data_IF_043534464660
#
_entry.id   IF_043534464660
#
_cell.length_a   1.000
_cell.length_b   1.000
_cell.length_c   1.000
_cell.angle_alpha   90.00
_cell.angle_beta   90.00
_cell.angle_gamma   90.00
#
_symmetry.space_group_name_H-M   'P 1'
#
loop_
_entity.id
_entity.type
_entity.pdbx_description
1 polymer ?
#
# COMPACT_ATOMS: atom_id res chain seq x y z
N UNK A 1 25.96 -4.65 -7.86
CA UNK A 1 24.58 -3.93 -8.97
C UNK A 1 24.21 -2.85 -8.70
N UNK A 2 24.14 -1.66 -9.42
CA UNK A 2 23.38 -0.86 -9.10
C UNK A 2 22.08 -0.86 -9.43
N UNK A 3 20.84 -0.70 -8.50
CA UNK A 3 19.44 -0.77 -8.67
C UNK A 3 19.03 0.03 -9.49
N UNK A 4 18.39 -0.13 -10.92
CA UNK A 4 17.77 1.31 -11.81
C UNK A 4 16.77 1.79 -10.48
N UNK A 5 16.79 3.24 -10.54
CA UNK A 5 15.95 4.01 -9.81
C UNK A 5 14.63 4.22 -10.98
N UNK A 6 13.29 4.99 -10.62
CA UNK A 6 11.97 4.67 -11.48
C UNK A 6 12.61 5.90 -12.61
N UNK A 7 13.20 6.48 -12.17
CA UNK A 7 13.03 7.70 -13.73
C UNK A 7 13.88 7.51 -14.75
N UNK A 8 14.80 6.26 -14.56
CA UNK A 8 15.54 5.36 -16.04
C UNK A 8 14.84 4.49 -16.39
N UNK A 9 13.44 3.81 -15.89
CA UNK A 9 12.70 2.85 -16.21
C UNK A 9 11.96 3.30 -17.52
N UNK A 10 11.88 2.28 -18.72
CA UNK A 10 10.85 2.32 -19.19
C UNK A 10 9.55 1.75 -19.15
N UNK A 11 9.62 0.73 -17.98
CA UNK A 11 8.90 -0.47 -17.25
C UNK A 11 7.87 0.26 -16.75
N UNK A 12 8.64 1.34 -16.01
CA UNK A 12 8.10 2.19 -14.81
C UNK A 12 6.42 2.92 -15.63
N UNK A 13 7.38 3.37 -16.78
CA UNK A 13 6.62 4.38 -17.33
C UNK A 13 5.21 3.70 -17.93
N UNK A 14 5.54 2.51 -18.64
CA UNK A 14 4.83 1.54 -19.02
C UNK A 14 3.32 1.12 -18.49
N UNK A 15 4.26 0.74 -16.77
CA UNK A 15 2.98 0.05 -16.30
C UNK A 15 2.51 1.71 -15.32
N UNK A 16 2.61 2.18 -15.20
CA UNK A 16 2.06 3.46 -14.70
C UNK A 16 1.00 4.13 -15.92
N UNK A 17 1.46 3.75 -17.09
CA UNK A 17 0.25 4.20 -18.15
C UNK A 17 -0.80 3.45 -18.39
N UNK A 18 -0.53 2.12 -18.04
CA UNK A 18 -1.57 1.28 -18.18
C UNK A 18 -2.12 1.66 -16.87
N UNK A 19 -1.42 1.61 -15.81
CA UNK A 19 -2.29 2.01 -14.46
C UNK A 19 -3.36 2.45 -14.47
N UNK A 20 -3.12 3.94 -15.32
CA UNK A 20 -3.86 5.35 -15.26
C UNK A 20 -4.52 4.91 -16.33
N UNK A 21 -4.71 3.96 -17.48
CA UNK A 21 -6.00 3.80 -18.12
C UNK A 21 -6.81 2.98 -18.09
N UNK A 22 -6.12 2.05 -17.10
CA UNK A 22 -7.65 0.47 -16.24
C UNK A 22 -8.60 1.88 -14.87
N UNK A 23 -7.71 2.28 -14.69
CA UNK A 23 -8.49 3.09 -13.35
C UNK A 23 -9.47 4.25 -14.12
N UNK A 24 -9.06 4.60 -14.99
CA UNK A 24 -10.07 5.90 -15.99
C UNK A 24 -11.24 5.04 -16.57
N UNK A 25 -10.66 3.45 -16.87
CA UNK A 25 -11.87 2.50 -17.47
C UNK A 25 -12.55 2.53 -16.67
N UNK A 26 -12.49 1.74 -15.50
CA UNK A 26 -13.66 1.73 -14.03
C UNK A 26 -14.14 3.04 -13.44
N UNK A 27 -13.66 4.31 -13.55
CA UNK A 27 -14.25 5.52 -13.16
C UNK A 27 -15.21 6.03 -14.34
N UNK A 28 -15.11 5.69 -15.64
CA UNK A 28 -15.94 5.72 -16.66
C UNK A 28 -17.09 4.42 -16.38
N UNK A 29 -16.78 3.39 -16.50
CA UNK A 29 -17.84 2.06 -16.25
C UNK A 29 -18.87 3.09 -14.88
N UNK A 30 -18.10 2.96 -14.10
CA UNK A 30 -19.13 3.08 -12.68
C UNK A 30 -19.90 4.52 -12.94
N UNK A 31 -19.22 6.01 -13.65
CA UNK A 31 -20.09 7.07 -14.11
C UNK A 31 -21.30 6.47 -14.67
N UNK A 32 -21.27 5.20 -16.22
CA UNK A 32 -22.42 5.24 -17.00
C UNK A 32 -23.56 4.09 -15.86
N UNK A 33 -23.21 3.24 -14.82
CA UNK A 33 -23.57 2.72 -13.70
C UNK A 33 -24.40 3.40 -13.30
N UNK A 34 -24.18 4.28 -12.61
CA UNK A 34 -24.54 5.33 -11.50
C UNK A 34 -25.46 6.79 -12.48
N UNK A 35 -25.46 6.70 -13.57
CA UNK A 35 -26.20 7.51 -14.50
C UNK A 35 -27.79 6.55 -14.83
N UNK A 36 -27.54 5.02 -15.02
CA UNK A 36 -28.48 3.84 -15.57
C UNK A 36 -28.96 3.89 -14.63
N UNK A 37 -28.49 3.50 -13.55
CA UNK A 37 -29.33 3.17 -12.09
C UNK A 37 -30.07 4.20 -11.32
N UNK A 38 -29.59 5.48 -11.71
CA UNK A 38 -30.36 6.78 -11.09
C UNK A 38 -29.12 6.55 -9.11
N UNK A 39 -28.95 5.83 -9.17
CA UNK A 39 -27.68 6.25 -7.42
C UNK A 39 -26.27 5.91 -7.75
N UNK A 40 -25.65 7.21 -7.36
CA UNK A 40 -24.20 7.48 -7.42
C UNK A 40 -24.06 6.80 -6.42
N UNK A 41 -24.72 6.55 -5.31
CA UNK A 41 -24.21 6.01 -3.57
C UNK A 41 -23.27 4.74 -3.94
N UNK A 42 -24.20 3.87 -4.87
CA UNK A 42 -23.89 2.36 -5.24
C UNK A 42 -22.41 2.94 -5.91
N UNK A 43 -21.86 3.37 -6.80
CA UNK A 43 -20.75 3.43 -7.24
C UNK A 43 -19.65 4.67 -6.75
N UNK A 44 -19.77 5.07 -5.41
CA UNK A 44 -19.54 6.04 -4.57
C UNK A 44 -17.86 5.90 -4.57
N UNK A 45 -17.72 4.52 -4.08
CA UNK A 45 -16.07 3.82 -3.50
C UNK A 45 -15.47 3.77 -4.62
N UNK A 46 -15.92 3.15 -5.59
CA UNK A 46 -14.89 3.01 -7.09
C UNK A 46 -14.88 4.08 -7.71
N UNK A 47 -15.53 5.52 -7.56
CA UNK A 47 -15.46 6.76 -8.52
C UNK A 47 -14.28 7.41 -7.30
N UNK A 48 -14.67 7.11 -6.36
CA UNK A 48 -13.48 7.80 -5.34
C UNK A 48 -12.03 7.37 -5.10
N UNK A 49 -11.99 5.77 -5.12
CA UNK A 49 -10.84 5.56 -5.35
C UNK A 49 -10.20 5.25 -6.70
N UNK A 50 -10.70 5.46 -7.81
CA UNK A 50 -10.31 5.52 -9.07
C UNK A 50 -9.26 6.84 -9.18
N UNK A 51 -9.65 8.09 -9.15
CA UNK A 51 -9.21 9.05 -8.66
C UNK A 51 -8.28 8.75 -7.78
N UNK A 52 -8.34 8.26 -6.41
CA UNK A 52 -6.98 8.19 -5.62
C UNK A 52 -5.87 7.52 -6.02
N UNK A 53 -6.75 6.34 -6.97
CA UNK A 53 -5.40 5.70 -7.45
C UNK A 53 -4.28 6.53 -8.85
N UNK A 54 -4.82 6.52 -9.59
CA UNK A 54 -4.60 7.98 -10.23
C UNK A 54 -3.19 8.88 -9.51
N UNK A 55 -3.76 9.21 -8.46
CA UNK A 55 -3.03 10.84 -7.27
C UNK A 55 -1.41 9.59 -6.87
N UNK A 56 -2.26 8.24 -6.44
CA UNK A 56 -1.46 7.83 -5.76
C UNK A 56 0.08 7.09 -6.47
N UNK A 57 -0.39 6.62 -7.70
CA UNK A 57 0.31 6.37 -8.76
C UNK A 57 1.35 7.11 -9.04
N UNK A 58 1.72 8.34 -8.94
CA UNK A 58 2.52 9.62 -9.03
C UNK A 58 3.06 9.99 -7.98
N UNK A 59 2.99 9.76 -6.98
CA UNK A 59 3.87 10.33 -5.24
C UNK A 59 4.81 10.06 -5.51
N UNK A 60 5.17 8.57 -5.95
CA UNK A 60 6.40 8.10 -5.77
C UNK A 60 7.61 9.21 -6.97
N UNK A 61 7.08 9.17 -8.30
CA UNK A 61 7.85 10.50 -8.76
C UNK A 61 8.21 11.68 -8.61
N UNK A 62 6.62 12.62 -7.90
CA UNK A 62 7.15 13.66 -7.27
C UNK A 62 8.04 13.18 -6.26
N UNK A 63 8.58 12.58 -5.03
CA UNK A 63 9.13 12.46 -3.93
C UNK A 63 10.16 12.21 -4.77
N UNK A 64 10.49 10.94 -5.71
CA UNK A 64 12.20 10.95 -6.86
C UNK A 64 12.30 12.46 -6.99
N UNK A 65 11.52 12.89 -7.84
CA UNK A 65 11.93 14.62 -8.64
C UNK A 65 12.17 15.96 -7.08
N UNK A 66 11.18 15.65 -6.65
CA UNK A 66 11.22 17.00 -5.59
C UNK A 66 11.76 16.76 -4.08
N UNK A 67 11.76 15.58 -3.57
CA UNK A 67 12.59 15.20 -2.39
C UNK A 67 13.99 14.30 -2.47
N UNK A 68 14.44 14.21 -4.16
CA UNK A 68 15.77 13.71 -4.56
C UNK A 68 15.52 11.94 -3.98
N UNK A 69 14.94 11.74 -3.77
CA UNK A 69 14.81 10.19 -3.29
C UNK A 69 14.73 9.26 -4.51
N UNK A 70 16.03 8.27 -3.86
CA UNK A 70 16.04 6.87 -5.12
C UNK A 70 15.61 6.16 -4.94
N UNK A 71 13.92 5.55 -5.59
CA UNK A 71 13.57 4.60 -5.36
C UNK A 71 13.64 3.63 -6.26
N UNK A 72 13.83 2.41 -5.43
CA UNK A 72 14.00 1.28 -6.72
C UNK A 72 12.86 0.94 -7.60
N UNK A 73 13.23 0.39 -8.59
CA UNK A 73 12.34 0.24 -9.62
C UNK A 73 11.88 -1.01 -9.24
N UNK A 74 12.18 -2.14 -8.51
CA UNK A 74 11.67 -2.37 -8.44
C UNK A 74 10.00 -3.26 -7.18
N UNK A 75 10.59 -1.92 -6.21
CA UNK A 75 9.60 -1.46 -5.04
C UNK A 75 8.69 -0.63 -5.59
N UNK A 76 8.65 0.04 -6.72
CA UNK A 76 8.05 1.05 -7.48
C UNK A 76 6.68 0.06 -7.95
N UNK A 77 7.40 -0.81 -8.67
CA UNK A 77 6.36 -1.45 -9.75
C UNK A 77 5.82 -2.48 -8.68
N UNK A 78 6.02 -2.81 -7.63
CA UNK A 78 5.04 -3.47 -6.24
C UNK A 78 3.96 -3.07 -6.12
N UNK A 79 4.59 -1.75 -6.00
CA UNK A 79 3.61 0.00 -5.20
C UNK A 79 2.28 -0.18 -6.36
N UNK A 80 2.85 0.17 -7.35
CA UNK A 80 1.63 0.24 -8.86
C UNK A 80 0.56 -1.22 -8.84
N UNK A 81 1.59 -2.32 -8.81
CA UNK A 81 0.62 -3.29 -9.01
C UNK A 81 -0.11 -3.89 -7.59
N UNK A 82 0.07 -3.56 -6.26
CA UNK A 82 -0.25 -3.16 -5.07
C UNK A 82 -1.87 -2.20 -5.42
N UNK A 83 -1.69 -1.07 -5.74
CA UNK A 83 -2.90 -0.60 -5.92
C UNK A 83 -3.99 -0.85 -6.53
N UNK A 84 -3.06 -1.25 -7.91
CA UNK A 84 -3.86 -1.73 -9.05
C UNK A 84 -4.74 -3.00 -8.95
N UNK A 85 -4.04 -4.24 -8.04
CA UNK A 85 -4.84 -5.33 -7.84
C UNK A 85 -6.42 -5.02 -6.25
N UNK A 86 -5.58 -3.69 -5.72
CA UNK A 86 -6.58 -2.87 -4.85
C UNK A 86 -7.79 -2.45 -5.62
N UNK A 87 -7.81 -1.57 -6.16
CA UNK A 87 -8.39 -0.86 -7.13
C UNK A 87 -9.37 -1.79 -8.49
N UNK A 88 -8.41 -1.75 -8.98
CA UNK A 88 -9.17 -2.15 -10.51
C UNK A 88 -9.70 -3.85 -10.20
N UNK A 89 -8.75 -4.75 -9.60
CA UNK A 89 -9.54 -6.04 -9.27
C UNK A 89 -10.20 -6.11 -7.98
N UNK A 90 -10.06 -5.62 -7.29
CA UNK A 90 -10.51 -5.42 -5.43
C UNK A 90 -12.38 -5.00 -6.31
N UNK A 91 -11.83 -3.65 -6.14
CA UNK A 91 -13.48 -2.75 -6.35
C UNK A 91 -13.80 -3.07 -7.91
N UNK A 92 -13.39 -2.92 -8.57
CA UNK A 92 -13.61 -2.57 -10.09
C UNK A 92 -14.22 -4.40 -10.52
N UNK A 93 -13.57 -5.20 -10.08
CA UNK A 93 -14.28 -6.41 -10.51
C UNK A 93 -14.88 -7.12 -9.10
N UNK A 94 -14.97 -6.71 -7.79
CA UNK A 94 -15.43 -7.24 -6.94
C UNK A 94 -14.61 -8.55 -6.55
N UNK A 95 -13.30 -8.61 -6.23
CA UNK A 95 -12.00 -9.50 -6.12
C UNK A 95 -12.43 -9.79 -4.82
N UNK A 96 -12.90 -8.56 -3.68
CA UNK A 96 -12.89 -8.38 -2.36
C UNK A 96 -14.11 -9.20 -2.14
N UNK A 97 -15.18 -9.56 -2.60
CA UNK A 97 -16.25 -10.38 -2.41
C UNK A 97 -16.15 -11.83 -3.06
N UNK A 98 -15.69 -12.04 -4.24
CA UNK A 98 -15.32 -12.84 -4.77
C UNK A 98 -14.17 -14.23 -4.23
N UNK A 99 -13.15 -13.60 -3.97
CA UNK A 99 -12.11 -13.98 -3.65
C UNK A 99 -11.81 -13.96 -2.14
N UNK A 100 -12.05 -14.69 -1.38
CA UNK A 100 -12.28 -14.98 0.10
C UNK A 100 -11.01 -14.32 0.44
N UNK A 101 -9.82 -14.46 -0.15
CA UNK A 101 -8.32 -14.22 0.81
C UNK A 101 -7.55 -12.86 0.23
N UNK A 102 -8.66 -12.43 -0.72
CA UNK A 102 -7.86 -11.14 -1.67
C UNK A 102 -7.49 -10.06 -0.69
N UNK A 103 -8.22 -9.55 0.75
CA UNK A 103 -7.57 -8.65 1.36
C UNK A 103 -6.83 -9.10 1.87
N UNK A 104 -6.68 -10.30 2.97
CA UNK A 104 -5.50 -10.61 3.42
C UNK A 104 -4.09 -10.26 2.77
N UNK A 105 -4.34 -11.16 1.20
CA UNK A 105 -3.22 -10.57 0.64
C UNK A 105 -2.80 -9.52 0.61
N UNK A 106 -3.74 -8.32 0.44
CA UNK A 106 -3.42 -7.01 -0.34
C UNK A 106 -2.62 -6.48 1.20
N UNK A 107 -3.22 -7.00 2.33
CA UNK A 107 -2.97 -6.65 3.91
C UNK A 107 -1.41 -7.03 3.96
N UNK A 108 -0.44 -8.27 3.66
CA UNK A 108 0.14 -8.73 3.71
C UNK A 108 1.19 -7.94 2.68
N UNK A 109 1.00 -7.80 1.72
CA UNK A 109 1.43 -6.64 0.93
C UNK A 109 1.73 -5.46 0.91
N UNK A 110 0.65 -4.79 1.57
CA UNK A 110 0.99 -3.79 2.22
C UNK A 110 1.78 -3.43 3.66
N UNK A 111 1.93 -4.53 4.39
CA UNK A 111 2.29 -4.65 5.84
C UNK A 111 3.98 -5.07 5.04
N UNK A 112 4.26 -5.81 4.17
CA UNK A 112 5.59 -5.88 3.58
C UNK A 112 5.97 -4.33 2.62
N UNK A 113 5.54 -3.38 2.51
CA UNK A 113 5.97 -2.06 1.49
C UNK A 113 6.18 -1.24 3.21
N UNK A 114 5.28 -1.34 3.56
CA UNK A 114 5.41 -0.39 4.85
C UNK A 114 6.56 -0.53 5.89
N UNK A 115 7.05 -2.05 6.18
CA UNK A 115 8.52 -2.39 6.43
C UNK A 115 9.26 -2.02 5.68
N UNK A 116 9.61 -2.15 4.74
CA UNK A 116 10.63 -1.74 3.18
C UNK A 116 10.45 -0.46 4.06
N UNK A 117 9.67 0.43 3.75
CA UNK A 117 9.67 2.01 4.30
C UNK A 117 10.19 2.19 5.38
N UNK A 118 9.87 1.89 6.35
CA UNK A 118 10.75 1.75 7.92
C UNK A 118 12.07 1.51 7.84
N UNK A 119 12.48 0.47 6.90
CA UNK A 119 14.32 0.25 7.13
C UNK A 119 14.49 1.70 5.97
N UNK A 120 14.03 2.24 5.13
CA UNK A 120 14.54 3.35 4.44
C UNK A 120 14.62 4.08 5.09
N UNK A 121 13.63 4.55 6.02
CA UNK A 121 13.20 6.29 6.79
C UNK A 121 14.24 6.09 7.92
N UNK A 122 14.49 4.91 8.81
CA UNK A 122 16.00 4.86 9.28
C UNK A 122 17.34 4.75 9.14
N UNK A 123 17.29 4.53 7.38
CA UNK A 123 18.49 4.97 6.90
C UNK A 123 18.97 6.34 6.62
N UNK A 124 17.78 7.20 6.06
CA UNK A 124 17.40 8.42 6.05
C UNK A 124 17.95 8.95 7.06
N UNK A 125 16.76 9.24 8.18
CA UNK A 125 17.00 9.69 9.47
C UNK A 125 18.37 9.81 10.16
N UNK A 126 18.84 8.85 10.40
CA UNK A 126 20.39 8.19 10.99
C UNK A 126 21.66 9.14 10.07
N UNK A 127 21.34 8.37 8.48
CA UNK A 127 22.37 9.15 7.45
C UNK A 127 21.98 10.98 7.74
N UNK A 128 21.29 11.45 8.24
CA UNK A 128 21.09 12.81 7.85
C UNK A 128 21.68 13.57 8.86
N UNK A 129 22.21 12.88 10.25
CA UNK A 129 22.77 13.66 11.59
C UNK A 129 24.09 13.11 11.59
N UNK A 130 25.00 12.79 10.69
CA UNK A 130 26.28 12.42 11.09
C UNK A 130 27.32 11.96 9.89
N UNK A 131 27.09 13.24 8.89
CA UNK A 131 28.74 12.77 7.92
C UNK A 131 29.87 12.86 8.65
N UNK A 132 30.18 12.98 9.88
CA UNK A 132 31.49 12.68 10.96
C UNK A 132 32.02 11.67 11.76
N UNK A 133 30.50 11.19 11.98
CA UNK A 133 30.90 9.28 12.59
C UNK A 133 29.30 8.96 12.73
N UNK A 134 28.89 8.64 11.65
CA UNK A 134 28.19 7.23 11.22
C UNK A 134 28.04 6.36 12.65
N UNK A 135 27.10 6.19 13.43
CA UNK A 135 26.34 5.38 14.22
C UNK A 135 25.43 4.76 13.31
N UNK A 136 26.38 3.32 13.11
CA UNK A 136 25.05 2.27 12.98
C UNK A 136 24.45 1.33 13.44
N UNK A 137 22.93 1.77 13.80
CA UNK A 137 22.89 0.89 14.81
C UNK A 137 22.94 -0.68 14.52
N UNK A 138 22.57 -1.45 15.47
CA UNK A 138 22.39 -2.98 15.40
C UNK A 138 21.26 -3.01 14.79
N UNK A 139 21.57 -4.40 13.36
CA UNK A 139 20.26 -4.97 12.49
C UNK A 139 19.02 -4.96 13.43
N UNK A 140 19.32 -5.30 14.45
CA UNK A 140 17.87 -5.59 15.37
C UNK A 140 16.74 -4.34 15.65
N UNK A 141 18.04 -3.45 15.27
CA UNK A 141 16.98 -1.62 15.96
C UNK A 141 16.15 -1.47 14.70
N UNK A 142 16.96 -1.81 13.39
CA UNK A 142 16.21 -1.38 12.53
C UNK A 142 15.16 -2.50 11.55
N UNK A 143 15.32 -3.84 12.09
CA UNK A 143 14.19 -5.25 12.27
C UNK A 143 13.08 -4.69 13.33
N UNK A 144 12.89 -3.75 14.40
CA UNK A 144 11.81 -3.56 15.29
C UNK A 144 11.51 -2.23 14.85
N UNK A 145 11.97 -1.47 14.42
CA UNK A 145 11.58 0.08 14.17
C UNK A 145 10.86 -0.18 12.60
N UNK A 146 11.36 -1.31 11.48
CA UNK A 146 10.22 -1.52 10.46
C UNK A 146 9.36 -2.01 11.09
N UNK A 147 9.00 -3.29 11.50
CA UNK A 147 8.33 -3.63 12.32
C UNK A 147 6.86 -2.91 12.58
N UNK A 148 7.25 -2.25 13.82
CA UNK A 148 6.45 -1.08 14.26
C UNK A 148 6.05 0.03 13.50
N UNK A 149 6.90 0.06 12.44
CA UNK A 149 6.29 1.00 11.69
C UNK A 149 5.11 0.87 10.53
N UNK A 150 5.28 -0.66 10.31
CA UNK A 150 4.48 -1.74 9.26
C UNK A 150 2.99 -1.58 9.97
N UNK A 151 2.83 -1.82 11.56
CA UNK A 151 1.54 -2.09 12.15
C UNK A 151 1.31 -0.66 12.21
N UNK A 152 1.81 0.31 12.87
CA UNK A 152 1.31 1.54 12.56
C UNK A 152 0.60 2.28 11.27
N UNK A 153 1.14 2.15 10.23
CA UNK A 153 0.80 2.47 9.10
C UNK A 153 -0.38 1.43 9.00
N UNK A 154 -0.75 0.04 9.29
CA UNK A 154 -1.94 -0.97 9.42
C UNK A 154 -2.63 0.07 9.92
N UNK A 155 -2.86 0.03 11.46
CA UNK A 155 -3.72 1.27 11.77
C UNK A 155 -4.15 2.05 11.53
N UNK A 156 -3.19 2.66 11.09
CA UNK A 156 -3.55 4.47 10.26
C UNK A 156 -4.85 3.92 9.24
N UNK A 157 -3.95 3.12 8.51
CA UNK A 157 -5.08 2.38 7.31
C UNK A 157 -6.83 2.39 7.85
N UNK A 158 -6.65 1.54 9.33
CA UNK A 158 -7.71 1.18 9.90
C UNK A 158 -8.57 2.20 10.58
N UNK A 159 -7.89 3.32 10.69
CA UNK A 159 -8.62 3.95 11.17
C UNK A 159 -9.41 5.33 10.08
N UNK A 160 -8.28 4.88 8.63
CA UNK A 160 -9.11 5.98 7.71
C UNK A 160 -9.70 5.02 7.10
N UNK A 161 -10.21 3.59 7.11
CA UNK A 161 -11.68 3.00 6.60
C UNK A 161 -12.72 3.19 7.75
N UNK A 162 -12.83 3.28 8.97
CA UNK A 162 -13.23 4.05 10.21
C UNK A 162 -14.32 4.97 9.87
N UNK A 163 -13.41 5.99 9.62
CA UNK A 163 -13.68 7.07 9.32
C UNK A 163 -14.97 7.56 7.84
N UNK A 164 -13.98 7.05 7.00
CA UNK A 164 -14.82 6.90 5.93
C UNK A 164 -15.78 5.98 5.88
N UNK A 165 -16.36 5.00 6.15
CA UNK A 165 -17.34 4.18 6.70
C UNK A 165 -18.25 5.11 7.00
N UNK A 166 -17.59 5.76 8.43
CA UNK A 166 -19.14 6.42 9.24
C UNK A 166 -19.29 7.88 8.18
N UNK A 167 -18.44 8.34 7.55
CA UNK A 167 -18.45 9.84 6.89
C UNK A 167 -19.08 9.50 5.78
N UNK A 168 -18.81 8.93 4.55
CA UNK A 168 -19.49 8.29 3.51
C UNK A 168 -20.64 7.55 3.09
N UNK A 169 -20.77 6.67 4.53
CA UNK A 169 -21.69 5.37 4.07
C UNK A 169 -21.20 4.56 3.06
N UNK A 170 -19.58 4.17 3.80
CA UNK A 170 -19.08 2.74 2.39
C UNK A 170 -19.33 1.90 3.64
N UNK A 171 -18.42 0.90 2.94
CA UNK A 171 -18.39 -0.67 4.12
C UNK A 171 -16.76 -1.23 3.60
N UNK A 172 -15.91 -0.24 4.04
CA UNK A 172 -14.42 -0.81 3.74
C UNK A 172 -13.79 -1.49 4.94
N UNK A 173 -14.39 -1.49 6.09
CA UNK A 173 -13.70 -2.35 6.85
C UNK A 173 -14.79 -3.88 7.14
N UNK A 174 -15.89 -3.94 5.96
CA UNK A 174 -16.78 -5.05 5.95
C UNK A 174 -17.62 -5.54 6.70
N UNK A 175 -18.04 -4.35 7.46
CA UNK A 175 -18.97 -4.84 8.86
C UNK A 175 -20.21 -4.94 8.66
N UNK A 176 -20.21 -4.82 7.31
CA UNK A 176 -21.87 -5.41 6.38
C UNK A 176 -21.63 -6.40 5.86
N UNK A 177 -22.09 -7.46 5.45
CA UNK A 177 -22.15 -8.70 4.90
C UNK A 177 -23.61 -8.46 3.01
N UNK A 178 -23.48 -8.66 1.82
CA UNK A 178 -24.75 -8.71 1.30
C UNK A 178 -25.60 -10.43 1.81
N UNK A 179 -26.86 -9.62 1.99
CA UNK A 179 -27.91 -10.78 2.26
C UNK A 179 -28.82 -11.55 1.15
N UNK A 180 -29.12 -12.43 1.35
CA UNK A 180 -29.80 -13.26 0.20
C UNK A 180 -30.83 -12.59 -0.61
N UNK A 181 -31.21 -11.32 -0.15
CA UNK A 181 -32.70 -10.72 -0.74
C UNK A 181 -31.98 -9.15 -1.91
N UNK A 182 -30.43 -8.93 -1.32
CA UNK A 182 -29.78 -7.75 -1.75
C UNK A 182 -29.69 -6.63 -0.97
N UNK A 183 -30.04 -7.06 -0.21
CA UNK A 183 -29.89 -5.99 1.08
C UNK A 183 -28.48 -6.27 2.04
N UNK A 184 -28.05 -5.22 2.29
CA UNK A 184 -26.95 -5.20 3.52
C UNK A 184 -27.36 -5.45 5.06
N UNK A 185 -27.04 -6.53 5.31
CA UNK A 185 -27.33 -6.70 6.87
C UNK A 185 -25.69 -6.94 7.72
N UNK A 186 -25.97 -6.03 8.54
CA UNK A 186 -24.85 -5.10 9.74
C UNK A 186 -24.54 -6.50 10.57
N UNK A 187 -22.64 -6.68 10.62
CA UNK A 187 -22.27 -7.68 11.26
C UNK A 187 -22.68 -7.22 12.60
N UNK A 188 -22.02 -7.91 13.57
CA UNK A 188 -22.28 -7.54 15.45
C UNK A 188 -21.45 -8.63 16.22
N UNK A 189 -21.04 -7.71 17.56
CA UNK A 189 -19.71 -8.05 17.85
C UNK A 189 -18.75 -8.29 17.43
N UNK A 190 -18.31 -9.52 18.04
CA UNK A 190 -16.68 -10.42 17.00
C UNK A 190 -16.69 -10.33 15.42
N UNK A 191 -17.56 -10.65 15.29
CA UNK A 191 -17.87 -10.27 13.61
C UNK A 191 -17.47 -9.16 12.95
N UNK A 192 -18.09 -8.46 13.34
CA UNK A 192 -17.59 -7.20 13.17
C UNK A 192 -16.33 -6.75 13.54
N UNK A 193 -15.87 -7.02 14.17
CA UNK A 193 -14.54 -6.78 14.35
C UNK A 193 -13.49 -7.75 13.86
N UNK A 194 -14.16 -8.58 13.31
CA UNK A 194 -13.32 -9.80 12.50
C UNK A 194 -12.47 -9.18 11.60
N UNK A 195 -12.58 -8.48 9.74
CA UNK A 195 -12.12 -8.10 9.04
C UNK A 195 -10.77 -6.83 9.53
N UNK A 196 -10.82 -6.23 10.55
CA UNK A 196 -9.77 -5.09 10.88
C UNK A 196 -9.01 -6.04 11.55
N UNK A 197 -9.12 -6.94 12.52
CA UNK A 197 -8.28 -7.83 13.50
C UNK A 197 -7.27 -9.16 12.23
N UNK A 198 -8.28 -9.34 11.38
CA UNK A 198 -7.76 -9.99 10.28
C UNK A 198 -6.60 -8.92 9.46
N UNK A 199 -6.89 -8.04 9.26
CA UNK A 199 -5.93 -7.14 8.11
C UNK A 199 -4.80 -6.96 9.31
N UNK A 200 -4.92 -6.24 10.74
CA UNK A 200 -4.04 -5.88 11.69
C UNK A 200 -2.67 -6.91 11.88
N UNK A 201 -3.60 -8.08 11.57
CA UNK A 201 -2.90 -9.62 11.99
C UNK A 201 -1.97 -9.57 10.25
N UNK A 202 -2.71 -9.70 9.11
CA UNK A 202 -2.04 -9.44 8.06
C UNK A 202 -0.65 -8.35 7.48
N UNK A 203 -0.99 -6.89 8.18
CA UNK A 203 -0.25 -6.14 7.74
C UNK A 203 1.32 -6.67 8.89
N UNK A 204 0.80 -7.06 9.82
CA UNK A 204 1.96 -7.10 11.10
C UNK A 204 3.02 -8.65 10.30
N UNK A 205 2.25 -9.37 10.11
CA UNK A 205 3.05 -10.80 9.25
C UNK A 205 3.89 -10.39 7.72
N UNK A 206 2.98 -9.72 7.15
CA UNK A 206 3.89 -9.02 5.79
C UNK A 206 5.06 -8.06 6.64
N UNK A 207 4.96 -7.19 7.86
CA UNK A 207 5.99 -6.61 7.78
C UNK A 207 7.40 -7.45 8.52
N UNK A 208 6.44 -7.98 9.71
CA UNK A 208 7.59 -9.01 9.98
C UNK A 208 8.26 -10.15 9.09
N UNK A 209 7.97 -10.77 8.18
CA UNK A 209 8.35 -11.28 6.79
C UNK A 209 9.80 -10.18 6.43
N UNK A 210 9.73 -8.89 5.95
CA UNK A 210 10.46 -7.91 5.12
C UNK A 210 11.32 -7.71 6.99
N UNK A 211 11.37 -7.39 8.05
CA UNK A 211 12.09 -7.34 8.87
C UNK A 211 12.48 -8.27 9.20
N UNK A 212 12.02 -9.23 9.07
CA UNK A 212 13.34 -10.82 9.12
C UNK A 212 14.21 -10.77 8.21
N UNK A 213 13.71 -10.45 6.69
CA UNK A 213 14.75 -10.41 5.65
C UNK A 213 15.93 -9.38 5.99
N UNK A 214 15.08 -8.16 6.13
CA UNK A 214 16.17 -6.91 6.37
C UNK A 214 17.30 -7.03 7.49
N UNK A 215 16.73 -7.84 8.90
CA UNK A 215 17.45 -8.38 9.54
C UNK A 215 18.80 -9.43 9.52
N UNK A 216 18.29 -10.36 8.83
CA UNK A 216 19.72 -11.49 8.29
C UNK A 216 20.16 -10.99 7.28
N UNK A 217 20.02 -10.41 6.10
CA UNK A 217 20.62 -9.12 5.38
C UNK A 217 21.47 -8.38 5.63
N UNK A 218 21.31 -7.73 6.49
CA UNK A 218 22.14 -6.84 7.46
C UNK A 218 23.36 -7.53 8.22
N UNK A 219 22.62 -8.52 9.36
CA UNK A 219 23.50 -9.17 9.32
C UNK A 219 24.91 -10.22 9.18
N UNK A 220 24.43 -10.16 7.48
CA UNK A 220 24.93 -11.13 6.35
C UNK A 220 25.79 -10.26 5.33
N UNK A 221 25.51 -9.12 5.32
CA UNK A 221 26.22 -7.99 4.50
C UNK A 221 25.55 -8.30 3.33
N UNK A 222 24.33 -9.27 3.14
CA UNK A 222 24.17 -9.48 1.69
C UNK A 222 23.09 -8.60 0.27
N UNK A 223 23.55 -7.58 1.16
CA UNK A 223 23.01 -6.35 0.14
C UNK A 223 20.97 -6.50 -0.63
N UNK A 224 20.31 -7.29 -0.02
CA UNK A 224 19.09 -7.76 -0.56
C UNK A 224 18.24 -6.70 -0.38
N UNK A 225 18.39 -5.25 0.92
CA UNK A 225 18.15 -4.36 1.19
C UNK A 225 17.67 -3.43 -0.01
N UNK A 226 18.87 -3.50 -0.72
CA UNK A 226 18.64 -2.29 -2.16
C UNK A 226 17.69 -2.88 -2.64
N UNK A 227 17.13 -3.84 -2.67
CA UNK A 227 16.20 -4.29 -3.81
C UNK A 227 15.02 -3.24 -2.95
N UNK A 228 14.86 -2.54 -1.95
CA UNK A 228 13.81 -2.16 -1.47
C UNK A 228 13.45 -1.07 -1.03
N UNK A 229 14.98 -0.80 0.09
CA UNK A 229 14.94 0.36 0.24
C UNK A 229 15.11 1.53 -0.49
N UNK A 230 14.68 2.54 -0.05
CA UNK A 230 14.53 3.99 -0.94
C UNK A 230 15.79 4.70 0.16
N UNK A 231 16.65 5.65 -0.96
CA UNK A 231 17.47 6.44 -0.55
C UNK A 231 17.29 7.85 -0.51
N UNK A 232 17.72 8.72 -0.35
CA UNK A 232 17.96 9.88 -1.23
C UNK A 232 19.13 10.20 -1.41
N UNK A 233 19.12 11.24 -2.55
CA UNK A 233 20.42 11.46 -3.27
C UNK A 233 21.31 12.99 -2.85
N UNK A 234 22.17 12.22 -2.60
CA UNK A 234 23.27 13.76 -1.57
C UNK A 234 23.52 14.17 -2.66
N UNK A 235 24.17 13.89 -3.46
CA UNK A 235 25.03 14.47 -4.67
C UNK A 235 24.36 15.57 -5.15
N UNK A 236 24.44 16.92 -4.65
CA UNK A 236 24.37 18.55 -4.97
C UNK A 236 24.07 19.40 -4.00
#
# INVERSE_FOLDING_TARGET
>A
MQTKTIEEGLTSRVFLIFSVISYSAIFIRALIGAHESGSVGEYRLILLQSVFGILLSYIPFILAKRARWLIPTPFYLLFLAFIWCAIFLGEGFGFYYKVPPWDDILHVLSGMMASALGFSLTDMILSAKNAEKAYTPPPLIYALFSLCFAVFIGVLWEFYEFSFDGLLGLNMQKFAVPDGDGSMRELVGREALRDTVTDLLSDTIGGGIISLLGFLSLKRNKGLTSLFVVKINREK
#
